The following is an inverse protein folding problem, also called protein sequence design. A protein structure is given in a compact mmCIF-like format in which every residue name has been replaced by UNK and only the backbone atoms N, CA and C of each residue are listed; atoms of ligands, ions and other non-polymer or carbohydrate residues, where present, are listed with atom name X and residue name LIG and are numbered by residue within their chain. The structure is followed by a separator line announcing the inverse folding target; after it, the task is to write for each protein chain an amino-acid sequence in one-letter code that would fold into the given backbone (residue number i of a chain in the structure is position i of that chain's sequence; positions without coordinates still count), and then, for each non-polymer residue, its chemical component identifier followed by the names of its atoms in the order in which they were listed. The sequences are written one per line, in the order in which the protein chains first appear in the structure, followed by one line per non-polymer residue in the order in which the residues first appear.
data_IF_038947434316
#
_entry.id   IF_038947434316
#
_cell.length_a   1.000
_cell.length_b   1.000
_cell.length_c   1.000
_cell.angle_alpha   90.00
_cell.angle_beta   90.00
_cell.angle_gamma   90.00
#
_symmetry.space_group_name_H-M   'P 1'
#
loop_
_entity.id
_entity.type
_entity.pdbx_description
1 polymer ?
#
# COMPACT_ATOMS: atom_id res chain seq x y z
N UNK A 1 -4.30 15.38 2.32
CA UNK A 1 -3.48 14.80 3.27
C UNK A 1 -3.07 16.05 3.91
N UNK A 2 -2.09 16.60 2.63
CA UNK A 2 -1.34 17.39 3.17
C UNK A 2 -1.70 18.64 4.49
N UNK A 3 -2.84 19.37 3.03
CA UNK A 3 -3.49 20.28 4.00
C UNK A 3 -4.32 19.67 5.13
N UNK A 4 -4.76 18.86 5.56
CA UNK A 4 -4.94 18.25 6.81
C UNK A 4 -3.87 18.51 7.80
N UNK A 5 -2.73 17.57 7.34
CA UNK A 5 -1.65 17.88 8.06
C UNK A 5 -1.55 19.47 9.21
N UNK A 6 -1.49 20.17 8.29
CA UNK A 6 -1.30 21.64 8.50
C UNK A 6 -2.51 22.05 9.54
N UNK A 7 -3.26 21.54 9.15
CA UNK A 7 -4.87 22.32 10.36
C UNK A 7 -4.62 21.16 11.72
N UNK A 8 -3.45 20.12 11.85
CA UNK A 8 -3.34 19.60 13.11
C UNK A 8 -2.20 20.30 13.41
N UNK A 9 -1.77 21.04 13.05
CA UNK A 9 -0.01 22.00 13.08
C UNK A 9 1.29 20.63 12.59
N UNK A 10 1.12 20.44 11.93
CA UNK A 10 2.21 19.65 10.98
C UNK A 10 2.07 20.16 9.74
N UNK A 11 3.11 21.22 9.64
CA UNK A 11 3.62 21.56 7.75
C UNK A 11 4.25 21.04 7.72
N UNK A 12 3.71 20.16 6.20
CA UNK A 12 4.68 19.37 5.28
C UNK A 12 6.18 19.26 4.91
N UNK A 13 5.98 20.74 4.37
CA UNK A 13 6.50 21.90 4.11
C UNK A 13 8.13 22.10 5.14
N UNK A 14 8.14 22.14 6.37
CA UNK A 14 8.80 22.09 7.17
C UNK A 14 9.28 20.57 7.90
N UNK A 15 8.68 19.62 7.80
CA UNK A 15 9.10 18.28 8.77
C UNK A 15 9.28 17.00 7.39
N UNK A 16 8.89 17.27 5.84
CA UNK A 16 9.36 16.22 5.00
C UNK A 16 10.12 17.52 4.13
N UNK A 17 11.85 16.28 3.45
CA UNK A 17 12.36 16.52 2.99
C UNK A 17 11.91 16.61 1.36
N UNK A 18 10.56 15.58 1.15
CA UNK A 18 9.73 15.21 -0.20
C UNK A 18 8.78 14.50 0.42
N UNK A 19 7.75 15.30 -0.53
CA UNK A 19 6.42 14.29 -0.38
C UNK A 19 5.32 14.10 -1.10
N UNK A 20 4.69 12.70 -1.35
CA UNK A 20 4.03 12.87 -2.88
C UNK A 20 2.94 12.69 -2.14
N UNK A 21 1.64 13.30 -2.74
CA UNK A 21 -0.32 12.71 -1.94
C UNK A 21 -0.97 12.21 -3.61
N UNK A 22 -1.25 10.68 -3.33
CA UNK A 22 -1.89 10.30 -4.40
C UNK A 22 -3.05 9.82 -3.80
N UNK A 23 -4.21 9.80 -5.06
CA UNK A 23 -5.50 9.00 -4.97
C UNK A 23 -5.85 7.76 -4.87
N UNK A 24 -5.77 7.08 -4.32
CA UNK A 24 -6.34 5.35 -4.89
C UNK A 24 -7.97 5.75 -4.71
N UNK A 25 -8.84 5.03 -5.80
CA UNK A 25 -9.86 4.81 -6.01
C UNK A 25 -10.46 3.33 -6.15
N UNK A 26 -11.89 3.60 -5.93
CA UNK A 26 -12.54 2.48 -5.88
C UNK A 26 -13.75 2.60 -6.50
N UNK A 27 -14.46 1.64 -7.19
CA UNK A 27 -15.63 1.48 -7.58
C UNK A 27 -16.35 0.19 -7.75
N UNK A 28 -17.49 0.44 -7.93
CA UNK A 28 -18.42 -0.77 -8.27
C UNK A 28 -18.49 -1.64 -9.48
N UNK A 29 -17.61 -0.71 -10.40
CA UNK A 29 -17.40 -1.45 -11.82
C UNK A 29 -16.32 -2.63 -11.67
N UNK A 30 -15.60 -2.27 -10.80
CA UNK A 30 -14.41 -3.48 -10.36
C UNK A 30 -14.51 -4.02 -9.22
N UNK A 31 -14.84 -5.30 -8.57
CA UNK A 31 -14.54 -5.53 -7.76
C UNK A 31 -13.63 -7.05 -7.63
N UNK A 32 -13.14 -7.53 -6.94
CA UNK A 32 -12.46 -8.90 -6.94
C UNK A 32 -13.33 -10.07 -7.63
N UNK A 33 -14.32 -10.37 -7.38
CA UNK A 33 -14.88 -11.05 -8.51
C UNK A 33 -14.74 -10.76 -10.36
N UNK A 34 -14.50 -9.54 -10.51
CA UNK A 34 -14.74 -9.17 -11.56
C UNK A 34 -13.13 -9.08 -12.02
N UNK A 35 -12.34 -8.66 -10.78
CA UNK A 35 -11.21 -8.34 -11.15
C UNK A 35 -10.39 -10.05 -11.47
N UNK A 36 -10.73 -10.92 -10.87
CA UNK A 36 -9.75 -12.16 -11.06
C UNK A 36 -10.23 -13.10 -12.19
N UNK A 37 -11.80 -12.73 -12.60
CA UNK A 37 -12.64 -13.67 -13.59
C UNK A 37 -13.52 -14.93 -12.85
N UNK A 38 -14.80 -15.65 -12.82
CA UNK A 38 -15.55 -16.36 -12.28
C UNK A 38 -14.46 -17.05 -11.56
N UNK A 39 -13.85 -18.30 -12.81
CA UNK A 39 -13.40 -19.25 -12.43
C UNK A 39 -11.96 -19.01 -11.31
N UNK A 40 -11.49 -18.26 -11.50
CA UNK A 40 -9.74 -17.98 -10.78
C UNK A 40 -10.74 -17.74 -9.40
N UNK A 41 -11.58 -17.14 -9.31
CA UNK A 41 -11.92 -16.27 -8.28
C UNK A 41 -12.91 -17.33 -7.36
N UNK A 42 -13.76 -18.26 -8.11
CA UNK A 42 -13.99 -19.95 -7.43
C UNK A 42 -13.31 -20.42 -6.93
N UNK A 43 -11.94 -20.57 -7.76
CA UNK A 43 -10.75 -21.21 -7.24
C UNK A 43 -10.33 -20.63 -5.85
N UNK A 44 -10.16 -18.99 -5.76
CA UNK A 44 -9.06 -18.31 -4.87
C UNK A 44 -10.59 -18.58 -3.35
N UNK A 45 -11.86 -18.93 -3.43
CA UNK A 45 -12.56 -18.89 -2.72
C UNK A 45 -12.47 -20.32 -1.75
N UNK A 46 -12.20 -21.51 -2.33
CA UNK A 46 -11.49 -22.43 -2.01
C UNK A 46 -10.43 -22.48 -0.73
N UNK A 47 -9.41 -21.60 -0.77
CA UNK A 47 -7.99 -21.14 -0.58
C UNK A 47 -7.88 -20.08 0.78
N UNK A 48 -9.00 -18.84 0.34
CA UNK A 48 -9.42 -18.22 1.44
C UNK A 48 -10.57 -17.23 1.80
N UNK A 49 -10.62 -18.22 2.74
CA UNK A 49 -12.10 -17.96 3.87
C UNK A 49 -12.28 -16.48 3.40
N UNK A 50 -13.01 -15.70 2.96
CA UNK A 50 -13.43 -14.28 3.92
C UNK A 50 -13.49 -13.65 2.29
N UNK A 51 -12.81 -13.99 1.43
CA UNK A 51 -12.61 -13.19 0.32
C UNK A 51 -14.09 -13.25 -0.59
N UNK A 52 -14.49 -11.77 -1.25
CA UNK A 52 -16.02 -11.97 -1.08
C UNK A 52 -15.96 -10.98 -2.63
N UNK A 53 -16.91 -11.73 -3.65
CA UNK A 53 -17.18 -11.19 -4.83
C UNK A 53 -17.31 -9.56 -5.19
N UNK A 54 -17.89 -9.00 -4.04
CA UNK A 54 -18.82 -7.87 -4.24
C UNK A 54 -17.73 -6.72 -3.62
N UNK A 55 -16.41 -6.87 -2.96
CA UNK A 55 -15.58 -6.65 -2.53
C UNK A 55 -15.04 -5.85 -3.65
N UNK A 56 -14.81 -4.43 -2.93
CA UNK A 56 -14.01 -3.38 -4.51
C UNK A 56 -12.63 -3.30 -4.50
N UNK A 57 -12.51 -3.23 -5.98
CA UNK A 57 -11.01 -3.32 -6.09
C UNK A 57 -10.29 -2.21 -5.81
N UNK A 58 -9.24 -1.89 -5.50
CA UNK A 58 -8.67 -0.91 -5.54
C UNK A 58 -7.94 -0.26 -6.71
N UNK A 59 -7.89 0.77 -7.56
CA UNK A 59 -7.88 1.50 -8.87
C UNK A 59 -6.75 2.63 -8.63
N UNK A 60 -5.55 3.05 -9.08
CA UNK A 60 -4.52 3.97 -9.11
C UNK A 60 -4.26 4.32 -10.33
N UNK A 61 -4.13 5.89 -11.03
CA UNK A 61 -3.28 6.13 -12.20
C UNK A 61 -2.18 5.96 -12.30
N UNK A 62 -1.70 5.55 -13.39
CA UNK A 62 -0.35 5.25 -13.97
C UNK A 62 0.79 6.28 -13.83
N UNK A 63 0.30 7.63 -14.14
CA UNK A 63 1.01 8.77 -13.46
C UNK A 63 1.26 8.69 -11.88
N UNK A 64 0.23 8.15 -11.13
CA UNK A 64 0.54 8.99 -9.73
C UNK A 64 1.07 7.70 -9.33
N UNK A 65 1.58 6.31 -9.20
CA UNK A 65 2.16 4.91 -9.20
C UNK A 65 3.58 4.75 -9.62
N UNK A 66 3.74 5.99 -11.02
CA UNK A 66 5.21 5.93 -11.60
C UNK A 66 5.25 7.20 -9.98
N UNK A 67 4.69 8.02 -9.74
CA UNK A 67 5.42 8.83 -8.79
C UNK A 67 5.80 8.59 -7.34
N UNK A 68 4.85 7.71 -7.12
CA UNK A 68 5.48 6.72 -6.01
C UNK A 68 6.86 5.28 -5.98
N UNK A 69 6.38 5.08 -7.30
CA UNK A 69 7.33 4.20 -7.58
C UNK A 69 9.31 4.65 -7.63
N UNK A 70 9.12 5.78 -8.59
CA UNK A 70 10.59 6.39 -8.39
C UNK A 70 11.05 6.86 -6.76
N UNK A 71 10.19 7.51 -6.01
CA UNK A 71 10.36 7.77 -4.52
C UNK A 71 10.94 6.77 -4.11
N UNK A 72 10.69 5.41 -4.19
CA UNK A 72 10.84 4.38 -3.25
C UNK A 72 12.26 3.41 -4.39
N UNK A 73 12.09 3.73 -5.47
CA UNK A 73 13.37 3.10 -6.58
C UNK A 73 12.79 2.08 -6.85
N UNK A 74 11.34 1.85 -6.81
CA UNK A 74 10.88 0.92 -8.00
C UNK A 74 10.65 1.15 -8.94
N UNK A 75 9.80 -0.41 -9.83
CA UNK A 75 10.06 -0.62 -11.43
C UNK A 75 8.52 0.52 -11.68
N UNK A 76 8.98 1.51 -12.12
CA UNK A 76 7.64 2.04 -12.95
C UNK A 76 6.93 1.37 -14.30
N UNK A 77 5.71 1.35 -14.13
CA UNK A 77 5.09 0.76 -15.01
C UNK A 77 4.56 1.95 -16.30
N UNK A 78 4.54 0.94 -17.48
CA UNK A 78 4.33 1.72 -18.73
C UNK A 78 3.65 0.73 -19.31
N UNK A 79 2.13 0.83 -19.60
CA UNK A 79 0.73 1.41 -20.47
C UNK A 79 0.57 1.56 -21.46
N UNK A 80 -0.50 1.25 -22.27
CA UNK A 80 -0.83 1.56 -23.11
C UNK A 80 -2.12 2.02 -23.00
N UNK A 81 -3.02 3.44 -23.74
CA UNK A 81 -4.16 3.67 -23.14
C UNK A 81 -5.47 2.62 -22.89
N UNK A 82 -5.55 1.28 -23.49
CA UNK A 82 -5.88 -0.15 -23.50
C UNK A 82 -5.50 -1.27 -22.51
N UNK A 83 -5.16 -0.92 -21.33
CA UNK A 83 -4.52 -1.77 -20.72
C UNK A 83 -4.39 -1.24 -19.48
N UNK A 84 -4.04 -2.34 -18.76
CA UNK A 84 -3.32 -2.32 -17.31
C UNK A 84 -3.05 -2.93 -16.52
N UNK A 85 -1.89 -2.58 -15.53
CA UNK A 85 -1.44 -3.68 -14.61
C UNK A 85 -2.07 -3.91 -12.86
N UNK A 86 -1.01 -5.17 -12.77
CA UNK A 86 -1.36 -5.35 -10.84
C UNK A 86 -0.25 -5.22 -10.32
N UNK A 87 -0.15 -4.41 -9.17
CA UNK A 87 1.15 -3.84 -8.08
C UNK A 87 0.36 -4.82 -7.32
N UNK A 88 1.45 -5.46 -6.16
CA UNK A 88 1.35 -5.77 -5.33
C UNK A 88 3.04 -6.92 -4.85
N UNK A 89 2.50 -7.03 -3.45
CA UNK A 89 3.98 -7.33 -2.57
C UNK A 89 3.85 -8.87 -1.64
N UNK A 90 2.51 -9.26 -1.75
CA UNK A 90 1.76 -10.24 -1.00
C UNK A 90 1.45 -11.10 -1.41
N UNK A 91 2.69 -12.58 -1.59
CA UNK A 91 2.81 -13.34 -2.28
C UNK A 91 1.72 -14.38 -2.11
N UNK A 92 1.14 -14.88 -1.23
CA UNK A 92 0.06 -15.45 -1.59
C UNK A 92 -1.25 -15.22 -2.40
N UNK A 93 -1.59 -13.61 -2.33
CA UNK A 93 -2.49 -12.75 -3.46
C UNK A 93 -1.71 -12.83 -4.62
N UNK A 94 -0.69 -12.26 -4.87
CA UNK A 94 0.13 -12.36 -5.89
C UNK A 94 -0.21 -13.12 -6.80
N UNK A 95 0.04 -15.12 -6.34
CA UNK A 95 0.12 -16.18 -7.12
C UNK A 95 -1.19 -15.89 -7.64
N UNK A 96 -2.36 -15.63 -6.90
CA UNK A 96 -4.08 -15.68 -7.73
C UNK A 96 -4.17 -14.74 -8.55
N UNK A 97 -3.39 -13.55 -8.30
CA UNK A 97 -3.63 -11.93 -9.33
C UNK A 97 -2.75 -12.90 -10.71
N UNK A 98 -2.14 -13.68 -10.61
CA UNK A 98 -0.68 -14.28 -12.18
C UNK A 98 -1.71 -15.17 -12.71
N UNK A 99 -2.33 -16.06 -11.81
CA UNK A 99 -3.57 -16.86 -12.78
C UNK A 99 -4.08 -16.09 -13.57
N UNK A 100 -5.24 -15.08 -13.22
CA UNK A 100 -5.64 -14.54 -13.74
C UNK A 100 -4.91 -13.46 -15.05
N UNK A 101 -4.10 -12.85 -14.92
CA UNK A 101 -3.27 -12.25 -15.70
C UNK A 101 -2.82 -13.46 -16.75
N UNK A 102 -2.53 -14.33 -16.07
CA UNK A 102 -1.86 -15.26 -17.80
C UNK A 102 -2.65 -15.93 -18.53
N UNK A 103 -3.95 -15.80 -17.86
CA UNK A 103 -4.63 -16.29 -19.06
C UNK A 103 -5.69 -14.96 -19.97
N UNK A 104 -4.54 -13.63 -19.56
CA UNK A 104 -5.16 -12.31 -20.52
C UNK A 104 -6.82 -11.96 -19.86
N UNK A 105 -7.13 -12.24 -18.49
CA UNK A 105 -8.37 -11.59 -18.13
C UNK A 105 -8.33 -10.24 -18.20
N UNK A 106 -9.68 -9.82 -18.89
CA UNK A 106 -10.17 -8.44 -19.17
C UNK A 106 -11.11 -7.91 -18.04
N UNK A 107 -10.77 -6.57 -17.70
CA UNK A 107 -11.94 -5.68 -16.92
C UNK A 107 -12.03 -4.84 -17.67
N UNK A 108 -13.37 -4.22 -17.35
CA UNK A 108 -14.36 -3.46 -17.63
C UNK A 108 -14.26 -2.27 -17.36
N UNK A 109 -14.28 -1.24 -17.08
CA UNK A 109 -14.16 0.65 -16.58
C UNK A 109 -14.80 1.55 -17.38
N UNK A 110 -15.45 2.20 -16.91
CA UNK A 110 -16.64 3.12 -17.82
C UNK A 110 -17.02 2.53 -19.06
N UNK A 111 -17.28 1.03 -19.53
CA UNK A 111 -17.99 0.64 -20.32
C UNK A 111 -16.78 0.51 -21.51
N UNK A 112 -15.29 0.71 -20.50
CA UNK A 112 -14.06 0.08 -21.91
C UNK A 112 -13.77 -1.03 -21.31
N UNK A 113 -12.98 -1.94 -22.26
CA UNK A 113 -12.52 -2.87 -21.98
C UNK A 113 -10.81 -2.79 -22.10
N UNK A 114 -10.55 -3.20 -21.09
CA UNK A 114 -8.68 -3.20 -20.72
C UNK A 114 -8.49 -4.43 -20.56
N UNK A 115 -7.11 -4.58 -21.08
CA UNK A 115 -6.61 -6.01 -21.17
C UNK A 115 -4.78 -6.20 -20.09
N UNK A 116 -4.93 -7.23 -19.83
CA UNK A 116 -3.39 -6.90 -18.90
C UNK A 116 -2.10 -6.78 -19.79
N UNK A 117 -1.23 -5.56 -19.21
CA UNK A 117 0.22 -5.50 -19.99
C UNK A 117 1.19 -6.35 -19.90
N UNK A 118 0.94 -7.18 -18.77
CA UNK A 118 1.65 -8.10 -18.13
C UNK A 118 1.74 -9.48 -17.58
N UNK A 119 1.82 -10.78 -17.72
CA UNK A 119 1.29 -11.81 -17.59
C UNK A 119 0.92 -11.91 -15.99
N UNK A 120 1.84 -11.15 -15.36
CA UNK A 120 2.01 -11.30 -13.69
C UNK A 120 1.93 -10.03 -13.02
N UNK A 121 2.12 -10.08 -12.03
CA UNK A 121 1.63 -8.58 -11.21
C UNK A 121 3.52 -7.92 -11.16
N UNK A 122 3.49 -6.94 -11.34
CA UNK A 122 4.42 -6.25 -10.73
C UNK A 122 4.83 -5.75 -9.34
N UNK A 123 6.01 -6.12 -8.94
CA UNK A 123 6.46 -6.02 -7.32
C UNK A 123 5.86 -4.46 -6.94
N UNK A 124 5.62 -4.09 -6.52
CA UNK A 124 5.09 -2.56 -6.36
C UNK A 124 4.41 -2.59 -4.78
N UNK A 125 4.40 -1.86 -4.00
CA UNK A 125 2.99 -1.22 -3.34
C UNK A 125 3.63 0.39 -3.45
N UNK A 126 2.70 1.25 -2.48
CA UNK A 126 1.65 2.39 -2.55
C UNK A 126 2.14 3.12 -1.31
N UNK A 127 2.53 2.27 0.36
CA UNK A 127 2.27 2.54 1.52
C UNK A 127 4.11 1.89 1.69
N UNK A 128 4.11 1.65 2.87
CA UNK A 128 5.57 1.10 3.77
C UNK A 128 5.40 -0.49 3.36
N UNK A 129 6.36 -0.66 2.73
CA UNK A 129 6.81 -1.85 2.16
C UNK A 129 7.40 -3.25 3.48
N UNK A 130 7.43 -2.59 4.61
CA UNK A 130 8.11 -3.75 5.46
C UNK A 130 7.22 -4.67 5.59
N UNK A 131 5.95 -4.92 5.43
CA UNK A 131 5.03 -5.74 5.85
C UNK A 131 4.60 -6.93 5.10
N UNK A 132 5.09 -6.19 3.59
CA UNK A 132 4.59 -7.18 2.71
C UNK A 132 3.06 -7.32 2.26
N UNK A 133 2.20 -6.24 2.34
CA UNK A 133 0.96 -6.79 2.43
C UNK A 133 0.05 -6.09 1.50
N UNK A 134 0.70 -5.56 0.61
CA UNK A 134 0.21 -5.18 -1.19
C UNK A 134 -0.76 -6.53 -1.54
N UNK A 135 -2.41 -6.42 -1.36
CA UNK A 135 -2.77 -7.31 -2.46
C UNK A 135 -3.35 -7.24 -3.49
N UNK A 136 -2.70 -5.89 -4.23
CA UNK A 136 -3.11 -5.51 -5.44
C UNK A 136 -3.76 -4.74 -5.83
N UNK A 137 -2.85 -3.89 -6.46
CA UNK A 137 -3.52 -2.54 -7.24
C UNK A 137 -3.89 -2.54 -8.56
N UNK A 138 -4.76 -2.11 -9.09
CA UNK A 138 -5.05 -2.17 -10.46
C UNK A 138 -4.48 -0.58 -11.03
N UNK A 139 -3.48 -0.83 -11.81
CA UNK A 139 -2.95 0.40 -11.97
C UNK A 139 -3.25 0.36 -13.93
N UNK A 140 -4.15 1.59 -14.03
CA UNK A 140 -4.69 1.85 -15.45
C UNK A 140 -4.14 3.30 -15.99
N UNK A 141 -4.97 3.69 -17.10
CA UNK A 141 -4.43 4.90 -17.86
C UNK A 141 -4.93 5.84 -17.24
N UNK A 142 -4.76 7.10 -16.89
CA UNK A 142 -5.42 8.39 -15.94
C UNK A 142 -6.34 8.17 -16.31
N UNK A 143 -6.94 8.48 -18.14
CA UNK A 143 -8.22 8.15 -18.92
C UNK A 143 -9.29 7.75 -18.03
N UNK A 144 -8.86 6.26 -17.53
CA UNK A 144 -9.86 5.56 -17.05
C UNK A 144 -10.21 6.06 -16.35
N UNK A 145 -9.70 6.41 -15.28
CA UNK A 145 -10.31 7.29 -13.29
C UNK A 145 -11.62 8.26 -13.62
N UNK A 146 -12.13 7.97 -13.28
CA UNK A 146 -13.59 9.13 -12.90
C UNK A 146 -12.98 9.85 -11.98
N UNK A 147 -12.80 11.17 -12.03
CA UNK A 147 -12.66 12.08 -10.55
C UNK A 147 -14.06 11.69 -9.68
N UNK A 148 -15.13 11.45 -9.99
CA UNK A 148 -16.17 11.55 -8.96
C UNK A 148 -16.16 9.66 -7.83
N UNK A 149 -15.46 8.80 -8.34
CA UNK A 149 -15.36 7.44 -7.78
C UNK A 149 -14.76 7.76 -6.72
N UNK A 150 -15.01 6.97 -5.45
CA UNK A 150 -14.97 6.88 -3.77
C UNK A 150 -12.99 7.14 -4.24
N UNK A 151 -12.81 8.01 -3.17
CA UNK A 151 -11.31 7.92 -3.06
C UNK A 151 -10.60 7.70 -2.13
N UNK A 152 -9.38 7.23 -1.73
CA UNK A 152 -8.49 7.33 -0.32
C UNK A 152 -7.08 8.20 -1.02
N UNK A 153 -6.89 9.32 -0.14
CA UNK A 153 -5.56 9.79 -0.26
C UNK A 153 -4.88 9.21 0.58
N UNK A 154 -3.43 9.10 0.01
CA UNK A 154 -2.60 8.66 0.20
C UNK A 154 -0.98 9.97 0.60
N UNK A 155 -0.20 9.84 1.39
CA UNK A 155 0.89 10.97 2.07
C UNK A 155 1.81 10.18 1.88
N UNK A 156 2.74 9.58 0.93
CA UNK A 156 3.98 9.09 1.30
C UNK A 156 5.39 10.55 1.12
N UNK A 157 6.14 10.29 2.56
CA UNK A 157 6.50 10.97 2.74
C UNK A 157 8.15 10.97 3.22
N UNK A 158 9.51 11.75 2.78
CA UNK A 158 10.52 11.56 3.93
C UNK A 158 10.77 12.01 4.80
N UNK A 159 11.49 11.86 6.01
CA UNK A 159 11.81 13.26 6.96
C UNK A 159 12.67 13.79 6.98
N UNK A 160 12.47 15.20 7.37
CA UNK A 160 13.89 15.95 7.45
C UNK A 160 14.33 15.39 8.16
N UNK A 161 15.81 15.20 8.10
CA UNK A 161 17.04 15.35 9.81
C UNK A 161 17.89 13.95 8.91
N UNK A 162 19.39 14.17 9.13
CA UNK A 162 20.36 13.17 8.68
C UNK A 162 20.31 12.02 10.40
N UNK A 163 19.74 12.24 10.91
CA UNK A 163 20.28 11.24 12.12
C UNK A 163 18.47 10.76 12.30
N UNK A 164 18.84 9.47 13.16
CA UNK A 164 17.48 8.71 13.09
C UNK A 164 16.75 9.81 14.70
N UNK A 165 17.29 10.12 15.47
CA UNK A 165 16.65 11.02 16.83
C UNK A 165 16.60 12.30 15.87
N UNK A 166 16.69 12.90 14.81
CA UNK A 166 16.00 14.08 14.60
C UNK A 166 14.90 13.38 13.56
N UNK A 167 14.52 12.35 13.18
CA UNK A 167 13.26 11.87 12.25
C UNK A 167 12.36 11.18 13.29
N UNK A 168 12.86 10.35 14.60
CA UNK A 168 11.92 10.32 15.39
C UNK A 168 11.53 11.39 16.11
N UNK A 169 11.74 12.54 16.41
CA UNK A 169 11.33 13.89 16.56
C UNK A 169 9.63 14.32 15.76
N UNK A 170 9.97 13.66 14.85
CA UNK A 170 8.77 14.29 13.69
C UNK A 170 7.78 13.30 13.62
N UNK A 171 8.37 11.95 14.24
CA UNK A 171 7.61 11.04 13.69
C UNK A 171 6.71 10.73 14.92
N UNK A 172 7.37 11.27 16.43
CA UNK A 172 6.33 11.31 17.17
C UNK A 172 5.08 12.20 17.45
N UNK A 173 5.59 13.18 16.83
CA UNK A 173 4.41 14.01 16.25
C UNK A 173 3.65 13.56 15.55
N UNK A 174 3.38 13.01 14.37
CA UNK A 174 2.58 12.20 13.42
C UNK A 174 1.95 11.60 14.19
N UNK A 175 2.42 10.44 15.18
CA UNK A 175 1.95 9.48 15.48
C UNK A 175 1.31 9.57 16.62
N UNK A 176 1.23 10.59 17.27
CA UNK A 176 0.51 10.81 18.76
C UNK A 176 -0.61 11.67 17.95
N UNK A 177 -0.74 12.47 16.82
CA UNK A 177 -1.83 12.95 15.97
C UNK A 177 -3.03 12.08 15.78
N UNK A 178 -2.06 10.93 15.32
CA UNK A 178 -3.13 9.44 15.21
C UNK A 178 -4.34 9.11 16.40
N UNK A 179 -3.64 9.34 17.34
CA UNK A 179 -4.46 8.97 18.57
C UNK A 179 -4.92 10.30 19.09
N UNK A 180 -4.66 11.28 18.63
CA UNK A 180 -5.70 13.13 19.15
C UNK A 180 -6.98 12.63 18.98
N UNK A 181 -8.25 12.56 19.87
CA UNK A 181 -9.41 12.56 20.37
C UNK A 181 -9.96 13.70 19.28
N UNK A 182 -9.41 14.95 19.21
CA UNK A 182 -9.43 16.10 18.59
C UNK A 182 -9.49 15.97 16.94
N UNK A 183 -8.52 15.35 16.54
CA UNK A 183 -8.78 15.20 15.22
C UNK A 183 -10.14 14.00 14.64
N UNK A 184 -10.17 12.94 15.78
CA UNK A 184 -11.44 12.53 15.40
C UNK A 184 -12.86 13.10 15.41
N UNK A 185 -12.75 13.89 15.86
CA UNK A 185 -14.08 15.44 16.57
C UNK A 185 -13.94 16.54 15.24
N UNK A 186 -13.17 16.34 14.28
CA UNK A 186 -12.74 17.71 13.63
C UNK A 186 -13.66 17.46 11.93
N UNK A 187 -13.90 16.22 11.89
CA UNK A 187 -14.44 15.62 10.74
C UNK A 187 -13.47 15.29 9.93
N UNK A 188 -11.79 15.20 10.13
CA UNK A 188 -10.73 15.32 9.53
C UNK A 188 -10.66 13.57 8.55
N UNK A 189 -11.78 12.65 8.71
CA UNK A 189 -11.89 11.47 8.86
C UNK A 189 -10.15 10.50 9.41
N UNK A 190 -10.94 8.84 9.47
CA UNK A 190 -9.85 8.32 10.16
C UNK A 190 -8.56 8.38 9.41
N UNK A 191 -7.43 9.03 10.08
CA UNK A 191 -6.08 8.84 9.77
C UNK A 191 -5.08 7.72 9.81
N UNK A 192 -4.45 7.00 9.26
CA UNK A 192 -3.54 6.11 9.44
C UNK A 192 -2.20 6.36 9.22
N UNK A 193 -1.57 6.57 10.74
CA UNK A 193 -0.08 6.42 10.15
C UNK A 193 0.98 5.48 10.03
N UNK A 194 1.43 5.23 8.43
CA UNK A 194 2.42 3.99 8.94
C UNK A 194 4.17 4.29 8.96
N UNK A 195 4.70 4.63 9.50
CA UNK A 195 6.30 4.35 9.63
C UNK A 195 7.21 3.33 9.64
N UNK A 196 8.18 3.88 8.41
CA UNK A 196 9.38 3.01 8.70
C UNK A 196 10.11 2.49 9.79
N UNK A 197 10.31 4.13 10.54
CA UNK A 197 11.06 4.17 11.59
C UNK A 197 10.47 3.33 12.68
N UNK A 198 9.04 3.26 13.30
CA UNK A 198 8.53 2.69 13.79
C UNK A 198 8.75 1.24 13.61
N UNK A 199 8.60 0.47 12.53
CA UNK A 199 8.67 -0.88 12.14
C UNK A 199 10.09 -1.27 12.07
N UNK A 200 11.01 -0.97 12.05
CA UNK A 200 12.22 -0.97 12.23
C UNK A 200 12.97 -1.09 13.37
N UNK A 201 11.98 -0.23 14.26
CA UNK A 201 12.71 -0.06 16.53
C UNK A 201 11.99 -1.61 16.70
N UNK A 202 10.60 -1.67 16.60
CA UNK A 202 10.00 -2.82 16.76
C UNK A 202 10.77 -4.04 16.45
N UNK A 203 10.86 -4.21 15.04
CA UNK A 203 12.09 -5.54 14.63
C UNK A 203 13.27 -5.44 15.22
N UNK A 204 13.79 -4.50 15.93
CA UNK A 204 15.02 -4.14 16.89
C UNK A 204 15.20 -5.00 18.04
N UNK A 205 13.71 -4.79 18.45
CA UNK A 205 13.30 -5.50 20.16
C UNK A 205 13.10 -6.18 20.06
N UNK A 206 12.52 -7.12 18.95
CA UNK A 206 12.33 -8.73 19.04
C UNK A 206 13.79 -9.17 18.63
N UNK A 207 14.35 -8.83 17.97
CA UNK A 207 15.84 -9.40 17.65
C UNK A 207 16.41 -9.54 18.92
N UNK A 208 16.80 -8.43 19.25
CA UNK A 208 17.52 -8.60 21.25
C UNK A 208 16.40 -9.47 21.61
N UNK A 209 15.50 -9.98 21.96
CA UNK A 209 14.99 -10.41 22.85
C UNK A 209 15.14 -11.82 22.26
N UNK A 210 15.23 -12.38 20.94
CA UNK A 210 15.72 -13.62 20.26
C UNK A 210 17.25 -14.02 20.33
N UNK A 211 17.77 -13.31 20.62
CA UNK A 211 19.29 -12.97 21.04
C UNK A 211 19.46 -13.33 22.53
N UNK A 212 18.51 -12.56 22.84
CA UNK A 212 19.07 -13.23 24.44
C UNK A 212 18.86 -14.57 25.15
N UNK A 213 17.52 -14.93 24.31
CA UNK A 213 17.13 -15.91 24.87
C UNK A 213 18.02 -17.03 24.58
N UNK A 214 18.57 -16.85 23.02
CA UNK A 214 19.65 -17.65 22.37
C UNK A 214 20.75 -17.89 23.17
N UNK A 215 21.36 -16.66 23.86
CA UNK A 215 22.49 -16.96 24.29
C UNK A 215 22.26 -17.63 25.62
N UNK A 216 20.95 -17.30 26.58
CA UNK A 216 20.60 -17.21 27.85
C UNK A 216 20.67 -19.57 27.73
N UNK A 217 20.21 -19.97 26.62
CA UNK A 217 19.63 -21.24 26.72
C UNK A 217 21.12 -21.71 25.86
N UNK A 218 21.94 -21.22 25.24
CA UNK A 218 23.41 -21.61 25.33
C UNK A 218 24.45 -22.22 26.36
N UNK A 219 24.28 -20.59 27.08
CA UNK A 219 24.93 -21.16 28.45
C UNK A 219 24.10 -22.22 29.58
N UNK A 220 22.75 -22.22 29.73
CA UNK A 220 22.54 -23.50 30.29
C UNK A 220 22.77 -24.90 29.56
N UNK A 221 22.66 -24.86 28.20
CA UNK A 221 23.08 -26.32 27.55
C UNK A 221 24.87 -26.36 27.71
N UNK A 222 25.59 -25.52 27.86
CA UNK A 222 27.06 -25.12 28.67
C UNK A 222 27.45 -25.57 29.80
N UNK A 223 26.26 -25.80 31.08
CA UNK A 223 26.70 -25.83 32.11
C UNK A 223 25.92 -27.30 32.55
N UNK A 224 25.16 -27.90 31.74
CA UNK A 224 24.62 -29.21 31.68
C UNK A 224 25.14 -30.40 31.25
#
# INVERSE_FOLDING_TARGET
VAETLKLVGIDPEKYFSEYIETPVYVTEELTIGKGLGEEIFNSAKLEFSGIRDDQLERIMKVSDYNKIARMFGEQEINIDSNEYAIIGDYDAVVEIRNKSLSIGHEIVLDGKTYKPAYNECVYGFISDSTQHMETGIFIVPDSAVKEEWRKFNYLNANYIGETEEEKQIVEEKIVNLSDDETINASNVGDMMALSKLTNYEASKGIGSIVIFIGLYLGVIFLIS
#
